data_IF_369449545143
#
_entry.id   IF_369449545143
#
_cell.length_a   1.000
_cell.length_b   1.000
_cell.length_c   1.000
_cell.angle_alpha   90.00
_cell.angle_beta   90.00
_cell.angle_gamma   90.00
#
_symmetry.space_group_name_H-M   'P 1'
#
loop_
_entity.id
_entity.type
_entity.pdbx_description
1 polymer ?
#
# COMPACT_ATOMS: atom_id res chain seq x y z
N UNK A 1 -35.65 -5.75 1.48
CA UNK A 1 -34.81 -5.36 2.43
C UNK A 1 -34.63 -3.49 2.57
N UNK A 2 -34.06 -2.84 3.64
CA UNK A 2 -34.29 -1.91 3.76
C UNK A 2 -32.92 -1.16 3.52
N UNK A 3 -33.27 0.72 3.54
CA UNK A 3 -32.20 1.80 3.05
C UNK A 3 -31.01 1.58 3.79
N UNK A 4 -30.68 0.98 4.81
CA UNK A 4 -29.61 1.02 5.52
C UNK A 4 -28.74 -0.39 4.85
N UNK A 5 -29.41 -1.55 5.02
CA UNK A 5 -28.82 -2.54 3.92
C UNK A 5 -28.13 -2.13 2.86
N UNK A 6 -28.77 -1.22 1.73
CA UNK A 6 -28.32 -1.17 0.39
C UNK A 6 -27.44 -0.26 0.54
N UNK A 7 -27.37 0.66 1.87
CA UNK A 7 -26.52 1.37 1.61
C UNK A 7 -24.61 0.91 2.15
N UNK A 8 -24.96 -0.09 2.48
CA UNK A 8 -23.90 -1.34 2.92
C UNK A 8 -23.48 -2.37 2.01
N UNK A 9 -24.82 -2.87 1.22
CA UNK A 9 -24.03 -3.40 0.14
C UNK A 9 -23.38 -2.48 -1.43
N UNK A 10 -23.65 -1.09 -1.29
CA UNK A 10 -23.34 -0.15 -2.22
C UNK A 10 -21.75 -0.25 -1.59
N UNK A 11 -21.89 0.04 -0.51
CA UNK A 11 -20.26 0.30 -0.27
C UNK A 11 -19.06 -1.12 -0.19
N UNK A 12 -19.56 -2.19 0.10
CA UNK A 12 -18.80 -3.44 -0.19
C UNK A 12 -18.93 -3.41 -1.59
N UNK A 13 -19.66 -3.24 -2.48
CA UNK A 13 -19.79 -3.60 -4.19
C UNK A 13 -18.47 -2.51 -4.55
N UNK A 14 -18.94 -1.53 -4.07
CA UNK A 14 -17.55 -0.40 -4.25
C UNK A 14 -16.46 -0.36 -4.14
N UNK A 15 -16.21 -1.29 -2.58
CA UNK A 15 -15.04 -1.96 -2.91
C UNK A 15 -14.64 -2.80 -3.38
N UNK A 16 -15.31 -4.02 -3.68
CA UNK A 16 -15.18 -5.48 -4.96
C UNK A 16 -14.93 -4.72 -6.31
N UNK A 17 -15.39 -3.74 -6.62
CA UNK A 17 -15.26 -3.01 -8.61
C UNK A 17 -13.76 -2.47 -8.12
N UNK A 18 -13.38 -1.73 -7.26
CA UNK A 18 -12.14 -1.08 -6.74
C UNK A 18 -11.07 -2.23 -6.73
N UNK A 19 -11.64 -3.13 -6.14
CA UNK A 19 -10.46 -4.53 -6.04
C UNK A 19 -10.07 -5.33 -7.32
N UNK A 20 -11.29 -5.16 -8.01
CA UNK A 20 -11.45 -5.71 -9.19
C UNK A 20 -10.31 -5.16 -10.66
N UNK A 21 -10.64 -3.35 -10.41
CA UNK A 21 -9.85 -2.83 -11.59
C UNK A 21 -8.23 -2.54 -10.96
N UNK A 22 -7.84 -2.80 -9.91
CA UNK A 22 -6.28 -2.78 -9.27
C UNK A 22 -5.72 -4.57 -9.18
N UNK A 23 -6.37 -5.64 -9.92
CA UNK A 23 -5.76 -6.44 -9.94
C UNK A 23 -6.98 -7.09 -11.00
N UNK A 24 -7.46 -6.94 -11.94
CA UNK A 24 -8.29 -7.22 -13.03
C UNK A 24 -7.91 -9.06 -13.38
N UNK A 25 -6.18 -9.20 -13.54
CA UNK A 25 -5.81 -10.23 -14.33
C UNK A 25 -5.75 -11.23 -12.81
N UNK A 26 -5.57 -11.41 -12.04
CA UNK A 26 -6.46 -12.49 -10.87
C UNK A 26 -8.10 -12.70 -10.58
N UNK A 27 -8.40 -11.89 -11.36
CA UNK A 27 -10.02 -12.00 -11.37
C UNK A 27 -10.48 -13.47 -11.69
N UNK A 28 -10.69 -14.84 -11.07
CA UNK A 28 -11.19 -15.75 -11.08
C UNK A 28 -12.87 -16.04 -11.47
N UNK A 29 -13.86 -15.19 -10.73
CA UNK A 29 -15.17 -15.43 -11.01
C UNK A 29 -15.76 -14.31 -10.16
N UNK A 30 -16.82 -13.90 -10.17
CA UNK A 30 -18.22 -13.62 -9.06
C UNK A 30 -19.34 -14.50 -8.96
N UNK A 31 -19.37 -15.37 -7.97
CA UNK A 31 -20.54 -15.79 -7.95
C UNK A 31 -21.43 -15.86 -6.82
N UNK A 32 -22.72 -15.55 -7.17
CA UNK A 32 -23.75 -14.99 -6.36
C UNK A 32 -24.74 -16.42 -5.82
N UNK A 33 -25.29 -16.51 -4.75
CA UNK A 33 -26.95 -17.50 -4.53
C UNK A 33 -27.85 -16.72 -4.02
N UNK A 34 -28.92 -16.71 -4.51
CA UNK A 34 -30.29 -15.81 -3.97
C UNK A 34 -31.23 -16.69 -3.62
N UNK A 35 -32.07 -16.04 -2.18
CA UNK A 35 -33.00 -17.00 -1.73
C UNK A 35 -34.01 -16.36 -1.73
N UNK A 36 -34.68 -17.28 -1.89
CA UNK A 36 -36.72 -16.46 -1.91
C UNK A 36 -37.34 -17.69 -1.13
N UNK A 37 -38.22 -17.46 -0.22
CA UNK A 37 -38.80 -18.99 0.66
C UNK A 37 -37.94 -19.81 0.75
N UNK A 38 -38.32 -20.89 -0.12
CA UNK A 38 -37.81 -22.20 -0.29
C UNK A 38 -36.84 -22.33 -1.46
N UNK A 39 -36.81 -22.04 -2.51
CA UNK A 39 -36.37 -21.38 -3.76
C UNK A 39 -34.68 -20.54 -3.95
N UNK A 40 -33.63 -21.34 -4.25
CA UNK A 40 -32.93 -21.08 -4.63
C UNK A 40 -31.90 -20.79 -5.99
N UNK A 41 -31.75 -19.73 -6.22
CA UNK A 41 -30.84 -18.99 -7.33
C UNK A 41 -29.45 -18.77 -7.41
N UNK A 42 -28.91 -19.56 -8.62
CA UNK A 42 -27.16 -18.68 -8.88
C UNK A 42 -26.95 -17.99 -9.83
N UNK A 43 -26.46 -17.84 -9.92
CA UNK A 43 -25.62 -16.77 -11.23
C UNK A 43 -23.97 -16.75 -11.01
N UNK A 44 -23.43 -16.02 -11.96
CA UNK A 44 -21.80 -16.37 -11.93
C UNK A 44 -21.67 -14.90 -12.95
N UNK A 45 -20.43 -14.28 -12.99
CA UNK A 45 -19.77 -13.89 -13.64
C UNK A 45 -18.29 -14.97 -14.21
N UNK A 46 -18.02 -14.06 -15.35
CA UNK A 46 -16.57 -15.21 -15.98
C UNK A 46 -16.24 -13.48 -16.73
N UNK A 47 -14.70 -13.78 -16.95
CA UNK A 47 -14.60 -12.86 -17.26
C UNK A 47 -14.07 -13.34 -19.15
N UNK A 48 -14.24 -13.12 -19.76
CA UNK A 48 -14.20 -13.43 -21.56
C UNK A 48 -13.63 -12.44 -22.63
N UNK A 49 -12.57 -12.46 -22.69
CA UNK A 49 -12.31 -11.76 -24.26
C UNK A 49 -11.99 -9.81 -24.16
N UNK A 50 -11.95 -9.37 -22.48
CA UNK A 50 -11.67 -8.52 -21.86
C UNK A 50 -13.17 -8.26 -21.36
N UNK A 51 -14.24 -8.77 -21.78
CA UNK A 51 -15.59 -8.20 -21.34
C UNK A 51 -16.21 -9.11 -19.95
N UNK A 52 -17.00 -8.34 -18.91
CA UNK A 52 -17.77 -9.67 -18.05
C UNK A 52 -18.83 -9.97 -18.54
N UNK A 53 -18.51 -11.77 -18.59
CA UNK A 53 -19.81 -12.19 -18.85
C UNK A 53 -20.63 -12.55 -17.95
N UNK A 54 -21.81 -11.89 -17.59
CA UNK A 54 -22.81 -12.34 -16.07
C UNK A 54 -23.98 -13.09 -16.79
N UNK A 55 -24.07 -14.25 -15.80
CA UNK A 55 -25.12 -15.63 -15.89
C UNK A 55 -26.06 -15.61 -15.12
N UNK A 56 -27.54 -14.70 -15.31
CA UNK A 56 -28.29 -15.35 -14.41
C UNK A 56 -29.72 -14.61 -15.04
N UNK A 57 -30.68 -15.50 -15.13
CA UNK A 57 -31.99 -15.58 -15.56
C UNK A 57 -32.02 -14.78 -17.09
N UNK A 58 -30.59 -15.44 -17.65
CA UNK A 58 -30.37 -15.01 -18.96
C UNK A 58 -28.66 -14.41 -18.99
N UNK A 59 -28.18 -14.04 -19.87
CA UNK A 59 -26.56 -13.54 -20.65
C UNK A 59 -26.48 -12.04 -20.48
N UNK A 60 -25.85 -11.32 -19.82
CA UNK A 60 -25.54 -10.07 -20.04
C UNK A 60 -24.39 -9.62 -20.22
N UNK A 61 -23.38 -8.74 -20.83
CA UNK A 61 -21.87 -8.49 -20.24
C UNK A 61 -21.88 -6.90 -20.52
N UNK A 62 -20.67 -7.09 -19.79
CA UNK A 62 -20.59 -5.61 -18.78
C UNK A 62 -18.64 -5.36 -19.27
N UNK A 63 -19.00 -4.09 -19.67
CA UNK A 63 -17.30 -3.70 -19.60
C UNK A 63 -16.63 -3.47 -18.37
N UNK A 64 -16.98 -3.00 -17.45
CA UNK A 64 -16.75 -2.58 -15.97
C UNK A 64 -17.41 -3.56 -14.79
N UNK A 65 -16.88 -3.17 -13.71
CA UNK A 65 -17.25 -4.38 -12.50
C UNK A 65 -18.43 -3.71 -11.94
N UNK A 66 -18.02 -2.12 -11.94
CA UNK A 66 -19.13 -1.81 -11.16
C UNK A 66 -20.54 -1.37 -11.55
N UNK A 67 -20.32 -1.39 -13.11
CA UNK A 67 -22.10 -1.02 -13.76
C UNK A 67 -22.56 -2.61 -13.38
N UNK A 68 -21.85 -3.81 -13.64
CA UNK A 68 -22.66 -5.16 -13.03
C UNK A 68 -22.68 -5.21 -12.08
N UNK A 69 -22.34 -5.02 -11.01
CA UNK A 69 -22.29 -4.79 -9.46
C UNK A 69 -23.71 -3.86 -9.29
N UNK A 70 -23.76 -2.89 -9.44
CA UNK A 70 -25.05 -2.23 -9.43
C UNK A 70 -25.99 -2.42 -10.03
N UNK A 71 -26.04 -3.76 -11.20
CA UNK A 71 -27.24 -4.13 -11.71
C UNK A 71 -27.37 -5.32 -10.60
N UNK A 72 -26.53 -6.14 -10.11
CA UNK A 72 -26.71 -7.02 -9.31
C UNK A 72 -27.33 -6.60 -7.64
N UNK A 73 -27.08 -5.40 -7.54
CA UNK A 73 -27.86 -4.98 -6.32
C UNK A 73 -28.85 -4.82 -6.42
N UNK A 74 -29.72 -4.44 -7.38
CA UNK A 74 -31.03 -4.65 -7.63
C UNK A 74 -31.38 -5.50 -7.77
N UNK A 75 -30.67 -6.44 -8.83
CA UNK A 75 -31.32 -7.87 -8.25
C UNK A 75 -31.67 -8.52 -6.61
N UNK A 76 -30.43 -8.75 -5.94
CA UNK A 76 -30.38 -9.11 -4.64
C UNK A 76 -31.17 -8.19 -4.09
N UNK A 77 -31.80 -7.14 -4.41
CA UNK A 77 -32.52 -6.63 -2.99
C UNK A 77 -33.85 -7.23 -3.24
N UNK A 78 -34.49 -7.81 -4.43
CA UNK A 78 -35.80 -8.65 -4.75
C UNK A 78 -35.89 -9.69 -3.81
N UNK A 79 -35.07 -10.13 -3.06
CA UNK A 79 -34.51 -11.76 -2.74
C UNK A 79 -35.09 -11.34 -0.99
N UNK A 80 -34.83 -12.51 -0.57
CA UNK A 80 -34.88 -12.61 0.98
C UNK A 80 -33.49 -12.45 1.46
N UNK A 81 -32.64 -13.47 1.26
CA UNK A 81 -31.20 -13.41 1.43
C UNK A 81 -30.11 -13.34 0.27
N UNK A 82 -29.14 -13.46 0.17
CA UNK A 82 -28.20 -13.49 -0.76
C UNK A 82 -26.86 -14.23 -0.03
N UNK A 83 -25.74 -14.84 -0.98
CA UNK A 83 -24.74 -14.37 -0.62
C UNK A 83 -23.42 -14.12 -1.86
N UNK A 84 -22.58 -13.43 -1.56
CA UNK A 84 -22.04 -12.69 -3.20
C UNK A 84 -20.79 -13.39 -3.13
N UNK A 85 -19.80 -14.08 -3.26
CA UNK A 85 -18.78 -14.20 -3.88
C UNK A 85 -17.91 -14.33 -4.68
N UNK A 86 -16.75 -13.17 -5.02
CA UNK A 86 -15.71 -12.84 -5.28
C UNK A 86 -14.78 -13.44 -5.10
N UNK A 87 -14.00 -14.32 -6.16
CA UNK A 87 -12.57 -15.04 -6.16
C UNK A 87 -11.47 -14.37 -6.97
N UNK A 88 -10.44 -14.49 -6.68
CA UNK A 88 -9.32 -14.00 -7.40
C UNK A 88 -8.31 -15.05 -6.91
N UNK A 89 -7.16 -15.35 -7.64
CA UNK A 89 -6.50 -16.62 -7.30
C UNK A 89 -5.40 -16.12 -5.88
N UNK A 90 -5.91 -17.11 -5.32
CA UNK A 90 -5.63 -17.33 -3.86
C UNK A 90 -6.16 -16.70 -2.91
N UNK A 91 -7.11 -15.90 -3.24
CA UNK A 91 -8.21 -15.30 -2.29
C UNK A 91 -9.45 -15.19 -2.21
N UNK A 92 -10.38 -14.77 -1.61
CA UNK A 92 -11.55 -14.60 -1.97
C UNK A 92 -12.13 -13.40 -0.62
N UNK A 93 -13.54 -12.92 -1.75
CA UNK A 93 -14.09 -12.23 -0.25
C UNK A 93 -16.24 -12.62 -0.42
N UNK A 94 -16.70 -12.71 0.68
CA UNK A 94 -17.91 -13.18 0.46
C UNK A 94 -18.51 -12.29 1.32
N UNK A 95 -19.54 -11.23 0.11
CA UNK A 95 -20.52 -10.63 1.04
C UNK A 95 -22.04 -11.32 1.34
N UNK A 96 -22.36 -11.37 3.03
CA UNK A 96 -23.59 -12.29 3.38
C UNK A 96 -24.62 -11.10 3.70
N UNK A 97 -25.65 -11.31 2.74
CA UNK A 97 -26.92 -10.51 2.74
C UNK A 97 -28.33 -11.25 3.15
N UNK A 98 -28.45 -10.56 4.67
CA UNK A 98 -29.88 -11.02 4.79
C UNK A 98 -30.90 -10.15 5.42
N UNK A 99 -32.15 -10.48 6.37
CA UNK A 99 -33.21 -9.41 6.34
C UNK A 99 -32.46 -8.59 7.60
N UNK A 100 -31.25 -8.82 8.34
CA UNK A 100 -31.15 -7.98 9.60
C UNK A 100 -29.41 -7.42 9.33
N UNK A 101 -28.61 -8.41 8.70
CA UNK A 101 -27.29 -7.75 8.33
C UNK A 101 -26.71 -8.10 6.66
N UNK A 102 -25.63 -7.20 6.80
CA UNK A 102 -25.13 -7.33 5.56
C UNK A 102 -23.60 -7.26 6.26
N UNK A 103 -22.52 -7.99 5.95
CA UNK A 103 -21.80 -8.75 6.68
C UNK A 103 -20.75 -8.83 5.29
N UNK A 104 -18.78 -8.50 5.21
CA UNK A 104 -18.12 -8.42 4.47
C UNK A 104 -17.22 -10.10 4.96
N UNK A 105 -16.71 -11.55 4.32
CA UNK A 105 -15.90 -12.02 5.03
C UNK A 105 -14.53 -12.20 3.93
N UNK A 106 -13.64 -12.18 4.45
CA UNK A 106 -12.30 -12.75 3.56
C UNK A 106 -12.44 -14.29 4.22
N UNK A 107 -11.92 -14.84 2.70
CA UNK A 107 -11.29 -16.10 2.71
C UNK A 107 -9.84 -16.54 1.51
N UNK A 108 -9.33 -17.54 2.18
CA UNK A 108 -8.01 -18.15 1.43
C UNK A 108 -8.99 -19.31 0.46
N UNK A 109 -7.89 -19.21 -0.27
CA UNK A 109 -8.70 -20.52 -1.60
C UNK A 109 -7.12 -20.90 -1.66
N UNK A 110 -7.53 -22.45 -1.17
CA UNK A 110 -6.24 -23.21 -0.92
C UNK A 110 -6.01 -24.40 -2.29
N UNK A 111 -7.34 -24.19 -3.30
CA UNK A 111 -7.22 -25.00 -4.31
C UNK A 111 -6.08 -24.25 -5.65
N UNK A 112 -5.35 -24.85 -6.20
CA UNK A 112 -4.80 -25.05 -7.16
C UNK A 112 -5.71 -24.43 -8.37
N UNK A 113 -6.01 -23.17 -8.45
CA UNK A 113 -6.01 -22.90 -10.00
C UNK A 113 -5.04 -22.64 -11.16
N UNK A 114 -5.51 -23.44 -12.23
CA UNK A 114 -4.48 -23.49 -13.09
C UNK A 114 -3.57 -22.37 -13.51
N UNK A 115 -2.34 -22.27 -13.12
CA UNK A 115 -1.43 -20.87 -12.98
C UNK A 115 -1.39 -19.92 -14.69
N UNK A 116 -2.33 -20.52 -15.43
CA UNK A 116 -1.87 -20.40 -17.07
C UNK A 116 -2.49 -18.81 -17.68
N UNK A 117 -3.79 -18.64 -17.32
CA UNK A 117 -4.54 -17.12 -17.69
C UNK A 117 -4.03 -16.09 -17.42
N UNK A 118 -3.87 -15.68 -16.05
CA UNK A 118 -4.11 -14.28 -15.31
C UNK A 118 -2.42 -13.80 -15.25
N UNK A 119 -1.39 -14.54 -15.57
CA UNK A 119 -0.16 -13.56 -15.93
C UNK A 119 0.46 -12.92 -16.82
N UNK A 120 -0.23 -13.93 -18.15
CA UNK A 120 -0.12 -13.68 -19.49
C UNK A 120 -0.51 -12.28 -19.92
N UNK A 121 -1.18 -11.50 -19.66
CA UNK A 121 -1.72 -9.94 -20.21
C UNK A 121 -1.14 -8.88 -19.66
N UNK A 122 -0.40 -8.92 -18.41
CA UNK A 122 -0.15 -7.30 -17.15
C UNK A 122 1.54 -7.63 -17.87
N UNK A 123 2.06 -6.78 -18.24
CA UNK A 123 3.55 -6.49 -17.99
C UNK A 123 3.89 -5.79 -16.57
N UNK A 124 4.41 -6.73 -15.95
CA UNK A 124 4.85 -6.61 -14.70
C UNK A 124 6.47 -5.56 -14.40
N UNK A 125 6.78 -4.80 -13.77
CA UNK A 125 7.78 -4.54 -13.75
C UNK A 125 8.73 -4.88 -13.52
N UNK A 126 8.72 -6.06 -13.09
CA UNK A 126 9.83 -7.08 -12.80
C UNK A 126 9.55 -8.50 -13.44
N UNK A 127 10.45 -9.00 -14.64
CA UNK A 127 11.00 -9.76 -15.52
C UNK A 127 10.62 -11.50 -14.35
N UNK A 128 9.29 -12.08 -13.82
CA UNK A 128 9.54 -12.99 -13.31
C UNK A 128 10.49 -14.39 -13.42
N UNK A 129 10.92 -14.78 -14.78
CA UNK A 129 11.82 -15.79 -15.33
C UNK A 129 13.69 -14.80 -14.58
N UNK A 130 13.75 -13.97 -14.94
CA UNK A 130 15.02 -13.23 -14.65
C UNK A 130 15.60 -12.91 -13.08
N UNK A 131 13.67 -12.25 -12.24
CA UNK A 131 14.10 -12.40 -10.86
C UNK A 131 13.40 -13.75 -10.10
N UNK A 132 13.47 -14.81 -10.89
CA UNK A 132 13.37 -16.07 -9.88
C UNK A 132 14.22 -15.97 -8.86
N UNK A 133 15.46 -16.04 -9.08
CA UNK A 133 16.32 -16.33 -7.74
C UNK A 133 15.97 -15.44 -6.55
N UNK A 134 15.68 -13.69 -6.56
CA UNK A 134 15.22 -13.34 -6.02
C UNK A 134 13.76 -13.79 -5.20
N UNK A 135 13.17 -13.50 -6.48
CA UNK A 135 11.91 -14.10 -5.87
C UNK A 135 11.78 -15.43 -4.78
N UNK A 136 12.53 -16.45 -5.08
CA UNK A 136 12.60 -17.72 -4.50
C UNK A 136 13.06 -17.50 -2.94
N UNK A 137 14.54 -16.87 -3.02
CA UNK A 137 14.90 -16.27 -1.24
C UNK A 137 13.96 -15.40 -0.73
N UNK A 138 13.70 -14.77 -1.17
CA UNK A 138 12.09 -13.50 -0.54
C UNK A 138 11.19 -14.46 -0.20
N UNK A 139 10.47 -15.74 -0.37
CA UNK A 139 9.54 -17.12 -0.22
C UNK A 139 8.67 -16.05 -0.97
N UNK A 140 8.37 -15.42 -2.00
CA UNK A 140 7.32 -14.98 -3.14
C UNK A 140 6.79 -16.13 -4.25
N UNK A 141 8.16 -17.03 -4.28
CA UNK A 141 8.24 -18.03 -5.77
C UNK A 141 8.38 -19.86 -5.35
N UNK A 142 7.64 -20.51 -5.55
CA UNK A 142 8.16 -21.86 -5.29
C UNK A 142 9.21 -22.67 -6.04
N UNK A 143 9.59 -23.60 -5.77
CA UNK A 143 10.79 -23.61 -6.40
C UNK A 143 10.32 -24.39 -8.39
N UNK A 144 9.55 -24.75 -8.19
CA UNK A 144 8.83 -25.02 -10.17
C UNK A 144 8.68 -23.56 -10.90
N UNK A 145 9.05 -22.43 -9.98
CA UNK A 145 9.25 -21.06 -10.90
C UNK A 145 7.71 -20.40 -10.76
N UNK A 146 6.51 -20.69 -9.46
CA UNK A 146 5.11 -19.87 -9.84
C UNK A 146 5.44 -19.33 -8.50
N UNK A 147 4.97 -17.89 -8.74
CA UNK A 147 4.27 -16.80 -7.36
C UNK A 147 3.52 -17.85 -6.43
N UNK A 148 3.17 -17.97 -5.42
CA UNK A 148 2.78 -18.74 -4.43
C UNK A 148 1.76 -18.05 -3.71
N UNK A 149 0.21 -18.56 -3.72
CA UNK A 149 -1.09 -18.23 -3.85
C UNK A 149 -1.08 -17.10 -3.04
N UNK A 150 -0.76 -17.48 -1.42
CA UNK A 150 -0.57 -16.67 -0.58
C UNK A 150 0.15 -15.18 -0.46
N UNK A 151 1.03 -15.40 -1.63
CA UNK A 151 2.16 -14.32 -1.86
C UNK A 151 1.57 -13.17 -3.06
N UNK A 152 0.35 -13.62 -3.67
CA UNK A 152 0.00 -12.78 -4.85
C UNK A 152 -0.36 -11.66 -4.77
N UNK A 153 -0.62 -11.68 -3.85
CA UNK A 153 -1.67 -10.15 -3.27
C UNK A 153 0.03 -9.11 -2.93
N UNK A 154 1.14 -9.79 -1.89
CA UNK A 154 1.57 -8.91 -1.81
C UNK A 154 2.65 -8.75 -2.95
N UNK A 155 2.94 -9.73 -3.72
CA UNK A 155 3.71 -9.55 -5.10
C UNK A 155 2.66 -8.30 -6.00
N UNK A 156 1.59 -7.97 -6.27
CA UNK A 156 1.24 -7.02 -7.02
C UNK A 156 1.26 -5.96 -6.21
N UNK A 157 1.67 -5.69 -4.67
CA UNK A 157 1.43 -4.30 -3.60
C UNK A 157 3.13 -3.73 -4.08
N UNK A 158 3.93 -4.79 -4.02
CA UNK A 158 5.55 -4.93 -5.43
C UNK A 158 5.79 -4.14 -5.83
N UNK A 159 4.70 -4.74 -7.21
CA UNK A 159 4.67 -3.98 -8.68
C UNK A 159 3.89 -2.60 -8.67
N UNK A 160 3.30 -2.42 -7.93
CA UNK A 160 2.16 -1.41 -7.94
C UNK A 160 3.29 -0.03 -7.16
N UNK A 161 3.71 -0.56 -5.86
CA UNK A 161 4.73 0.05 -5.81
C UNK A 161 6.01 0.57 -6.50
N UNK A 162 6.12 -0.08 -7.28
CA UNK A 162 7.55 0.27 -8.35
C UNK A 162 6.68 1.02 -9.36
N UNK A 163 5.46 0.50 -9.98
CA UNK A 163 5.06 1.39 -10.92
C UNK A 163 5.10 2.80 -10.50
N UNK A 164 4.79 3.64 -9.16
CA UNK A 164 4.68 4.85 -8.58
C UNK A 164 6.14 5.37 -8.43
N UNK A 165 7.05 4.89 -7.62
CA UNK A 165 8.53 5.39 -7.19
C UNK A 165 9.40 5.20 -8.24
N UNK A 166 9.25 3.93 -9.25
CA UNK A 166 10.44 4.09 -10.03
C UNK A 166 11.24 5.06 -11.23
N UNK A 167 9.95 6.04 -11.59
CA UNK A 167 10.22 7.33 -12.47
C UNK A 167 10.94 8.26 -11.62
N UNK A 168 10.79 8.28 -10.11
CA UNK A 168 11.89 9.00 -9.12
C UNK A 168 13.10 8.83 -9.81
N UNK A 169 13.11 8.05 -9.93
CA UNK A 169 14.97 7.43 -9.98
C UNK A 169 15.30 7.74 -11.75
N UNK A 170 14.45 8.22 -12.18
CA UNK A 170 15.09 8.81 -14.15
C UNK A 170 15.98 9.43 -13.87
N UNK A 171 17.19 9.24 -14.75
CA UNK A 171 18.34 10.43 -15.10
C UNK A 171 19.42 10.51 -13.98
N UNK A 172 19.00 9.42 -13.09
CA UNK A 172 19.93 9.02 -11.70
C UNK A 172 21.09 8.41 -11.81
N UNK A 173 22.09 8.26 -11.77
CA UNK A 173 23.48 7.28 -12.12
C UNK A 173 24.29 7.21 -10.78
N UNK A 174 24.62 6.00 -9.95
CA UNK A 174 25.78 5.75 -8.50
C UNK A 174 24.61 6.58 -7.89
N UNK A 175 23.45 6.17 -7.22
CA UNK A 175 23.31 6.20 -5.81
C UNK A 175 23.31 5.86 -4.80
N UNK A 176 22.98 6.66 -3.52
CA UNK A 176 23.00 5.35 -2.12
C UNK A 176 21.60 5.77 -2.04
N UNK A 177 20.55 4.78 -1.61
CA UNK A 177 19.62 4.55 -1.11
C UNK A 177 19.45 3.99 0.49
N UNK A 178 18.77 5.16 1.41
CA UNK A 178 19.12 4.69 2.41
C UNK A 178 17.52 4.22 3.37
N UNK A 179 17.71 2.95 3.42
CA UNK A 179 16.03 2.36 3.87
C UNK A 179 15.99 2.51 5.53
N UNK A 180 15.45 3.58 6.04
CA UNK A 180 15.60 3.80 7.42
C UNK A 180 13.97 2.94 8.09
N UNK A 181 14.27 2.25 8.87
CA UNK A 181 13.81 1.14 9.80
C UNK A 181 13.23 0.28 8.88
N UNK A 182 14.63 -0.55 8.41
CA UNK A 182 14.06 -1.47 6.89
C UNK A 182 13.63 -2.64 7.56
N UNK A 183 13.33 -3.27 8.45
CA UNK A 183 12.69 -4.47 9.10
C UNK A 183 13.53 -5.55 8.00
N UNK A 184 12.43 -6.43 7.70
CA UNK A 184 12.76 -7.51 6.63
C UNK A 184 13.18 -7.31 5.39
N UNK A 185 12.94 -6.01 4.74
CA UNK A 185 13.80 -5.25 3.81
C UNK A 185 13.37 -5.88 2.56
N UNK A 186 11.89 -6.27 2.31
CA UNK A 186 11.80 -7.42 1.11
C UNK A 186 11.25 -6.09 -0.51
N UNK A 187 10.98 -5.07 0.38
CA UNK A 187 11.18 -4.12 -1.05
C UNK A 187 12.35 -3.65 -1.57
N UNK A 188 12.69 -3.12 -0.68
CA UNK A 188 14.24 -2.71 -0.56
C UNK A 188 15.03 -3.75 -1.40
N UNK A 189 14.67 -5.06 -1.76
CA UNK A 189 15.57 -6.10 -2.08
C UNK A 189 15.03 -5.93 -3.40
N UNK A 190 13.73 -5.93 -3.80
CA UNK A 190 12.81 -5.56 -5.46
C UNK A 190 13.63 -4.05 -5.67
N UNK A 191 13.32 -3.19 -5.21
CA UNK A 191 13.67 -1.91 -5.56
C UNK A 191 15.00 -2.08 -6.10
N UNK A 192 15.79 -2.61 -5.30
CA UNK A 192 17.70 -3.20 -5.85
C UNK A 192 17.63 -3.38 -7.23
N UNK A 193 17.05 -4.90 -7.34
CA UNK A 193 17.11 -5.38 -7.95
C UNK A 193 16.73 -5.14 -9.45
N UNK A 194 15.21 -4.17 -9.20
CA UNK A 194 14.76 -3.05 -10.51
C UNK A 194 15.69 -2.18 -10.96
N UNK A 195 16.05 -1.22 -10.01
CA UNK A 195 17.51 -0.30 -10.21
C UNK A 195 18.74 -0.44 -11.02
N UNK A 196 19.42 -1.73 -9.96
CA UNK A 196 20.53 -2.29 -10.48
C UNK A 196 20.38 -3.13 -11.84
N UNK A 197 19.79 -4.33 -11.48
CA UNK A 197 19.43 -5.25 -12.79
C UNK A 197 19.02 -4.87 -13.86
N UNK A 198 18.05 -4.52 -13.71
CA UNK A 198 16.96 -3.87 -14.76
C UNK A 198 16.72 -2.54 -15.66
N UNK A 199 17.45 -1.72 -14.62
CA UNK A 199 17.35 0.22 -14.69
C UNK A 199 18.88 0.07 -15.25
N UNK A 200 19.83 -0.49 -14.80
CA UNK A 200 21.36 -0.51 -14.69
C UNK A 200 22.13 1.23 -14.05
N UNK A 201 20.87 0.87 -13.12
CA UNK A 201 21.39 2.50 -12.22
C UNK A 201 22.36 1.74 -11.31
N UNK A 202 23.68 2.19 -11.14
CA UNK A 202 24.27 2.45 -9.62
C UNK A 202 23.77 2.52 -8.65
N UNK A 203 23.53 1.18 -7.61
CA UNK A 203 22.99 1.58 -5.98
C UNK A 203 23.74 1.26 -5.33
N UNK A 204 23.76 1.88 -4.13
CA UNK A 204 24.22 1.76 -3.04
C UNK A 204 23.16 1.38 -2.47
N UNK A 205 22.76 0.58 -1.34
CA UNK A 205 21.58 0.13 -0.56
C UNK A 205 22.12 0.07 1.02
N UNK A 206 21.73 0.98 1.59
CA UNK A 206 21.97 0.73 2.97
C UNK A 206 20.40 0.54 3.92
N UNK A 207 20.06 -0.46 4.40
CA UNK A 207 19.66 -0.93 5.08
C UNK A 207 19.60 -0.77 6.66
N UNK A 208 18.68 0.10 7.35
CA UNK A 208 18.97 0.54 9.02
C UNK A 208 17.80 0.34 9.68
N UNK A 209 18.21 -1.08 11.04
CA UNK A 209 16.94 -1.22 12.05
C UNK A 209 17.64 -1.23 13.26
N UNK A 210 16.67 -1.78 14.05
CA UNK A 210 17.59 -1.24 15.81
C UNK A 210 17.38 -3.17 16.14
N UNK A 211 16.94 -3.85 15.42
CA UNK A 211 16.71 -5.27 15.42
C UNK A 211 17.68 -6.35 14.77
N UNK A 212 18.70 -6.54 15.44
CA UNK A 212 19.62 -7.67 15.12
C UNK A 212 19.30 -8.65 14.60
N UNK A 213 18.38 -9.46 14.83
CA UNK A 213 17.62 -10.35 13.65
C UNK A 213 17.21 -10.19 12.51
N UNK A 214 16.52 -9.24 12.00
CA UNK A 214 16.09 -8.79 10.89
C UNK A 214 17.30 -8.22 9.94
N UNK A 215 18.40 -7.41 10.50
CA UNK A 215 19.68 -7.45 9.75
C UNK A 215 20.46 -8.30 9.83
N UNK A 216 20.92 -9.40 10.60
CA UNK A 216 21.27 -10.50 10.36
C UNK A 216 20.53 -11.76 8.73
N UNK A 217 19.83 -11.43 9.09
CA UNK A 217 18.77 -11.88 7.72
C UNK A 217 18.67 -11.49 6.74
N UNK A 218 18.39 -10.03 6.84
CA UNK A 218 18.78 -9.10 5.20
C UNK A 218 20.56 -9.45 5.29
N UNK A 219 20.98 -8.97 5.95
CA UNK A 219 22.68 -9.48 5.28
C UNK A 219 22.77 -11.06 4.64
N UNK A 220 22.06 -11.92 5.41
CA UNK A 220 22.47 -13.16 4.95
C UNK A 220 21.20 -13.58 3.31
N UNK A 221 20.14 -12.91 3.26
CA UNK A 221 19.77 -12.62 2.00
C UNK A 221 20.85 -12.06 0.82
N UNK A 222 21.11 -10.74 1.50
CA UNK A 222 21.87 -9.83 0.43
C UNK A 222 23.33 -10.78 -0.42
N UNK A 223 23.73 -11.79 0.62
CA UNK A 223 25.19 -12.82 0.50
C UNK A 223 24.77 -13.89 -0.19
N UNK A 224 23.51 -14.70 0.01
CA UNK A 224 23.28 -14.94 -1.06
C UNK A 224 22.35 -15.15 -2.14
N UNK A 225 22.26 -13.98 -2.51
CA UNK A 225 21.80 -13.29 -3.79
C UNK A 225 22.74 -12.58 -4.17
N UNK A 226 24.24 -12.50 -4.25
CA UNK A 226 25.32 -11.88 -4.65
C UNK A 226 25.60 -10.32 -4.06
N UNK A 227 24.61 -9.68 -3.76
CA UNK A 227 24.49 -8.00 -3.60
C UNK A 227 25.13 -7.73 -2.68
N UNK A 228 26.73 -7.54 -3.38
CA UNK A 228 27.57 -6.89 -2.52
C UNK A 228 26.87 -5.36 -2.51
N UNK A 229 26.53 -4.85 -3.08
CA UNK A 229 25.88 -3.68 -3.07
C UNK A 229 25.24 -3.10 -2.19
N UNK A 230 24.74 -4.17 -1.52
CA UNK A 230 23.99 -3.80 -0.38
C UNK A 230 24.15 -4.69 1.36
N UNK A 231 24.03 -3.26 2.10
CA UNK A 231 24.42 -3.55 3.20
C UNK A 231 23.56 -3.68 4.89
N UNK A 232 23.29 -3.70 5.13
CA UNK A 232 22.46 -3.31 6.56
C UNK A 232 23.24 -3.65 7.94
N UNK A 233 22.39 -3.00 8.51
CA UNK A 233 23.54 -2.18 9.77
C UNK A 233 22.06 -1.90 11.20
N UNK A 234 23.14 -2.94 12.10
CA UNK A 234 21.79 -2.55 13.46
C UNK A 234 22.10 -1.40 13.92
N UNK A 235 21.56 -0.29 13.66
CA UNK A 235 21.92 1.11 14.88
C UNK A 235 20.62 1.85 14.69
N UNK A 236 20.82 2.51 15.65
CA UNK A 236 19.81 3.79 16.19
C UNK A 236 19.59 4.83 14.87
N UNK A 237 18.27 5.45 14.61
CA UNK A 237 18.17 6.25 13.44
C UNK A 237 18.37 7.63 13.79
N UNK A 238 18.33 7.16 15.65
CA UNK A 238 18.86 8.98 15.72
C UNK A 238 20.24 9.29 15.30
N UNK A 239 20.89 8.27 16.02
CA UNK A 239 22.47 8.49 16.15
C UNK A 239 23.25 8.32 14.16
N UNK A 240 22.11 7.33 13.69
CA UNK A 240 22.80 6.97 12.67
C UNK A 240 23.29 7.78 11.65
N UNK A 241 24.77 8.13 11.11
CA UNK A 241 24.85 9.18 9.66
C UNK A 241 25.13 8.17 8.55
N UNK A 242 25.11 8.46 7.63
CA UNK A 242 25.52 7.79 6.25
C UNK A 242 26.11 8.99 6.00
N UNK A 243 27.26 8.57 5.32
CA UNK A 243 28.29 10.01 4.40
C UNK A 243 27.32 10.23 3.60
N UNK A 244 26.09 9.57 2.72
CA UNK A 244 25.67 10.20 1.30
C UNK A 244 24.16 8.92 1.37
N UNK A 245 23.26 10.07 1.42
CA UNK A 245 21.80 9.79 1.01
C UNK A 245 21.19 10.21 -0.04
N UNK A 246 21.09 9.82 -1.23
CA UNK A 246 20.25 10.66 -2.52
C UNK A 246 19.03 10.23 -2.79
N UNK A 247 18.83 8.72 -1.98
CA UNK A 247 17.55 8.62 -1.45
C UNK A 247 17.21 8.30 -0.33
N UNK A 248 16.00 8.27 0.27
CA UNK A 248 15.84 7.56 1.32
C UNK A 248 14.58 7.27 1.20
N UNK A 249 13.88 6.24 1.66
CA UNK A 249 13.00 4.53 1.94
C UNK A 249 12.93 4.99 3.20
N UNK A 250 11.37 4.72 4.01
CA UNK A 250 10.49 4.04 4.75
C UNK A 250 9.49 3.31 4.55
N UNK A 251 9.30 2.61 4.75
CA UNK A 251 8.01 1.59 4.16
C UNK A 251 6.95 1.11 5.39
N UNK A 252 7.44 0.88 6.42
CA UNK A 252 6.77 0.69 7.84
C UNK A 252 7.43 1.18 8.97
N UNK A 253 7.91 2.04 8.59
CA UNK A 253 8.09 2.37 10.23
C UNK A 253 7.43 3.04 10.53
N UNK A 254 7.15 2.96 12.45
CA UNK A 254 5.76 3.21 12.91
C UNK A 254 5.69 4.20 13.78
N UNK A 255 5.04 4.92 14.00
CA UNK A 255 4.65 6.33 14.33
C UNK A 255 5.84 7.02 14.08
N UNK A 256 6.76 7.51 15.17
CA UNK A 256 7.72 8.17 15.26
C UNK A 256 9.17 7.87 14.71
N UNK A 257 9.24 6.55 14.44
CA UNK A 257 10.01 6.03 13.53
C UNK A 257 9.99 6.61 12.31
N UNK A 258 8.80 7.05 11.41
CA UNK A 258 8.59 7.60 10.29
C UNK A 258 9.40 9.38 10.58
N UNK A 259 9.31 9.67 11.45
CA UNK A 259 9.54 11.27 11.91
C UNK A 259 11.18 11.38 11.63
N UNK A 260 11.72 9.96 12.06
CA UNK A 260 12.62 10.30 12.28
C UNK A 260 13.73 9.92 10.85
N UNK A 261 13.16 8.71 9.98
CA UNK A 261 13.06 8.78 8.84
C UNK A 261 13.63 10.07 7.91
N UNK A 262 12.07 10.57 7.96
CA UNK A 262 12.06 12.05 7.54
C UNK A 262 13.00 12.90 7.48
N UNK A 263 13.21 12.85 9.10
CA UNK A 263 14.19 14.23 9.66
C UNK A 263 15.42 13.77 8.96
N UNK A 264 16.53 12.61 8.97
CA UNK A 264 17.36 11.96 8.60
C UNK A 264 17.10 12.21 6.92
N UNK A 265 16.21 12.28 6.58
CA UNK A 265 16.38 12.46 5.08
C UNK A 265 16.39 14.11 4.76
N UNK A 266 15.35 14.91 5.73
CA UNK A 266 15.80 16.40 5.38
C UNK A 266 17.77 16.42 5.82
N UNK A 267 17.84 15.99 6.66
CA UNK A 267 19.20 16.63 7.31
C UNK A 267 20.35 16.06 6.23
N UNK A 268 19.99 15.28 4.96
CA UNK A 268 21.17 14.35 4.62
C UNK A 268 20.52 14.89 2.56
N UNK A 269 19.29 15.68 2.88
CA UNK A 269 19.22 16.68 1.70
C UNK A 269 19.03 15.79 0.42
N UNK A 270 18.38 14.36 0.54
CA UNK A 270 17.78 13.47 -0.07
C UNK A 270 17.20 13.98 -1.11
N UNK A 271 17.36 13.47 -2.55
CA UNK A 271 16.76 13.86 -3.78
C UNK A 271 15.56 13.32 -3.60
N UNK A 272 15.62 12.23 -3.53
CA UNK A 272 14.18 11.50 -2.94
C UNK A 272 13.78 11.45 -1.91
N UNK A 273 12.34 11.04 -1.26
CA UNK A 273 12.16 10.46 -0.28
C UNK A 273 10.39 9.71 -0.65
N UNK A 274 10.49 8.49 -0.30
CA UNK A 274 9.71 7.23 -0.16
C UNK A 274 9.31 6.84 1.41
N UNK A 275 7.54 7.27 1.23
CA UNK A 275 7.27 7.32 2.73
C UNK A 275 6.32 6.41 2.73
N UNK A 276 6.03 5.37 3.79
CA UNK A 276 4.82 4.54 3.48
C UNK A 276 4.19 4.75 5.50
N UNK A 277 3.64 5.63 5.58
CA UNK A 277 3.25 5.67 7.31
C UNK A 277 2.20 4.54 7.86
N UNK A 278 2.57 3.96 8.80
CA UNK A 278 1.31 2.68 9.27
C UNK A 278 0.91 3.20 10.42
N UNK A 279 1.33 3.85 11.67
CA UNK A 279 0.98 4.14 12.74
C UNK A 279 1.12 5.63 12.86
N UNK A 280 -0.13 6.23 13.84
CA UNK A 280 -0.07 8.25 14.39
C UNK A 280 -0.88 7.93 15.47
N UNK A 281 0.19 7.49 16.37
CA UNK A 281 0.06 7.90 17.99
C UNK A 281 0.09 8.96 18.58
N UNK A 282 1.11 9.46 18.03
CA UNK A 282 1.99 10.67 18.62
C UNK A 282 1.31 11.77 18.99
N UNK A 283 0.48 12.31 17.92
CA UNK A 283 -0.33 13.51 18.21
C UNK A 283 -1.87 13.67 18.96
N UNK A 284 -2.54 11.74 18.58
CA UNK A 284 -3.76 11.53 19.12
C UNK A 284 -3.89 12.51 20.02
N UNK A 285 -3.53 12.37 21.20
CA UNK A 285 -4.09 12.90 22.45
C UNK A 285 -3.38 14.16 22.60
N UNK A 286 -2.69 15.21 22.02
CA UNK A 286 -2.18 16.65 22.24
C UNK A 286 -2.88 17.02 20.96
N UNK A 287 -3.05 16.98 19.83
CA UNK A 287 -4.07 18.34 19.25
C UNK A 287 -5.00 18.74 19.48
N UNK A 288 -5.52 19.83 19.32
CA UNK A 288 -6.25 20.87 20.50
C UNK A 288 -7.21 21.15 18.66
N UNK A 289 -8.58 21.75 18.51
CA UNK A 289 -9.57 21.55 17.91
C UNK A 289 -10.96 21.93 18.37
N UNK A 290 -10.95 22.84 19.31
CA UNK A 290 -11.95 23.05 20.16
C UNK A 290 -13.55 23.24 18.84
N UNK A 291 -13.19 23.75 17.60
CA UNK A 291 -14.50 23.60 16.40
C UNK A 291 -15.04 22.69 16.10
N UNK A 292 -14.00 21.33 16.16
CA UNK A 292 -14.34 20.08 15.93
C UNK A 292 -15.01 19.16 17.14
N UNK A 293 -14.74 19.21 18.20
CA UNK A 293 -15.18 18.75 19.50
C UNK A 293 -16.23 18.19 19.77
N UNK A 294 -17.51 18.40 18.58
CA UNK A 294 -18.60 17.80 18.38
C UNK A 294 -18.83 16.58 17.94
N UNK A 295 -17.47 16.71 16.75
CA UNK A 295 -17.63 15.78 16.55
C UNK A 295 -16.02 14.27 16.75
N UNK A 296 -15.41 15.37 16.93
CA UNK A 296 -14.74 14.04 17.17
C UNK A 296 -14.20 13.49 18.81
N UNK A 297 -15.39 14.01 19.19
CA UNK A 297 -15.92 13.22 20.63
C UNK A 297 -16.15 11.56 20.36
N UNK A 298 -16.06 10.96 19.15
CA UNK A 298 -16.15 9.91 18.71
C UNK A 298 -14.80 9.38 18.36
N UNK A 299 -14.16 8.46 18.93
CA UNK A 299 -12.41 7.70 19.14
C UNK A 299 -12.39 7.73 17.56
N UNK A 300 -13.34 6.44 16.90
CA UNK A 300 -12.93 6.54 15.61
C UNK A 300 -12.53 7.86 14.39
N UNK A 301 -13.55 8.75 15.17
CA UNK A 301 -13.40 10.27 13.91
C UNK A 301 -12.30 11.18 14.76
N UNK A 302 -11.48 11.17 15.79
CA UNK A 302 -10.65 11.64 16.39
C UNK A 302 -9.02 11.03 15.67
N UNK A 303 -9.42 9.46 15.90
CA UNK A 303 -8.71 9.02 15.23
C UNK A 303 -8.06 8.60 14.04
N UNK A 304 -8.98 9.12 12.93
CA UNK A 304 -9.26 9.39 11.67
C UNK A 304 -8.55 10.59 11.46
N UNK A 305 -9.25 11.93 12.25
CA UNK A 305 -8.32 12.92 11.70
C UNK A 305 -6.98 13.30 12.47
N UNK A 306 -6.58 12.51 13.13
CA UNK A 306 -5.07 12.49 13.72
C UNK A 306 -4.55 12.09 12.52
N UNK A 307 -4.81 10.61 11.67
CA UNK A 307 -4.33 10.20 11.03
C UNK A 307 -3.44 10.99 9.13
N UNK A 308 -4.82 11.96 9.29
CA UNK A 308 -4.95 12.96 8.40
C UNK A 308 -4.00 14.47 8.83
N UNK A 309 -4.20 14.59 10.12
CA UNK A 309 -3.03 15.96 10.55
C UNK A 309 -1.70 15.30 10.52
N UNK A 310 -1.43 14.10 11.17
CA UNK A 310 -0.53 13.52 11.01
C UNK A 310 0.69 13.71 9.47
N UNK A 311 -0.25 13.42 8.84
CA UNK A 311 0.21 13.08 7.57
C UNK A 311 0.74 13.98 6.67
N UNK A 312 -0.45 14.91 7.19
CA UNK A 312 -0.12 16.40 6.26
C UNK A 312 0.85 17.36 6.68
N UNK A 313 0.59 17.40 8.12
CA UNK A 313 1.91 18.07 8.74
C UNK A 313 3.41 17.39 8.31
N UNK A 314 3.27 16.10 8.52
CA UNK A 314 4.98 15.54 7.52
C UNK A 314 4.86 16.14 6.38
N UNK A 315 3.71 16.00 5.49
CA UNK A 315 3.90 16.82 3.96
C UNK A 315 4.45 18.02 3.74
N UNK A 316 3.73 19.04 4.69
CA UNK A 316 3.66 20.26 4.32
C UNK A 316 5.40 20.89 5.22
N UNK A 317 5.62 19.82 6.29
CA UNK A 317 7.04 20.06 6.54
C UNK A 317 8.36 19.77 5.23
N UNK A 318 7.74 18.86 4.97
CA UNK A 318 8.86 18.32 3.95
C UNK A 318 8.31 19.71 2.87
N UNK A 319 7.27 20.41 2.32
CA UNK A 319 7.46 21.08 1.43
C UNK A 319 8.09 22.22 1.87
N UNK A 320 7.69 22.77 3.07
CA UNK A 320 8.94 24.09 3.68
C UNK A 320 10.18 23.37 3.34
N UNK A 321 10.53 22.37 3.34
CA UNK A 321 11.94 21.76 2.61
C UNK A 321 12.66 21.83 1.94
N UNK A 322 11.49 22.39 0.91
CA UNK A 322 11.82 22.17 -0.43
C UNK A 322 11.55 21.51 -1.32
N UNK A 323 10.39 20.09 -0.78
CA UNK A 323 10.56 19.11 -1.57
C UNK A 323 9.21 19.57 -2.41
N UNK A 324 8.72 18.70 -3.40
CA UNK A 324 7.55 18.63 -4.33
C UNK A 324 7.08 17.35 -3.83
N UNK A 325 5.66 17.60 -2.86
CA UNK A 325 5.37 15.96 -2.57
C UNK A 325 3.77 15.80 -3.14
N UNK A 326 3.65 14.26 -3.39
CA UNK A 326 2.78 14.11 -3.53
C UNK A 326 2.40 12.85 -2.54
N UNK A 327 0.38 12.52 -2.33
CA UNK A 327 0.60 11.14 -1.98
C UNK A 327 -0.62 10.62 -2.33
N UNK A 328 -0.09 9.36 -2.30
CA UNK A 328 -0.79 8.35 -3.43
C UNK A 328 -1.30 7.28 -2.40
N UNK A 329 -2.50 6.88 -2.41
CA UNK A 329 -2.72 5.23 -2.14
C UNK A 329 -2.34 4.02 -3.05
N UNK A 330 -1.13 3.23 -2.43
CA UNK A 330 -0.65 2.28 -3.59
C UNK A 330 -0.92 0.98 -3.45
N UNK A 331 -1.79 0.62 -2.68
CA UNK A 331 -2.86 -0.37 -2.63
C UNK A 331 -4.10 -0.58 -1.92
N UNK A 332 -4.96 -0.87 -2.73
CA UNK A 332 -6.40 -0.98 -2.31
C UNK A 332 -6.35 -1.00 -0.34
N UNK A 333 -7.64 -0.20 0.21
CA UNK A 333 -7.89 0.06 1.40
C UNK A 333 -8.79 -1.28 1.60
N UNK A 334 -9.13 -2.05 0.88
CA UNK A 334 -9.66 -3.89 1.27
C UNK A 334 -8.21 -4.81 1.81
N UNK A 335 -7.07 -4.28 1.36
CA UNK A 335 -5.62 -5.14 1.58
C UNK A 335 -5.09 -4.32 3.35
N UNK A 336 -5.25 -3.24 3.27
CA UNK A 336 -4.99 -2.19 4.58
C UNK A 336 -5.33 -0.99 4.61
N UNK A 337 -5.94 -0.45 5.30
CA UNK A 337 -6.72 0.45 5.65
C UNK A 337 -5.27 1.77 5.87
N UNK A 338 -4.41 1.52 6.13
CA UNK A 338 -2.75 1.98 6.06
C UNK A 338 -2.13 2.13 4.74
N UNK A 339 -2.61 2.29 3.95
CA UNK A 339 -2.26 2.86 2.24
C UNK A 339 -1.42 3.54 1.20
N UNK A 340 -1.45 4.61 2.31
CA UNK A 340 -0.61 5.89 2.05
C UNK A 340 0.83 5.70 1.59
N UNK A 341 1.18 5.97 0.42
CA UNK A 341 2.18 6.20 -0.05
C UNK A 341 2.68 7.79 -0.33
N UNK A 342 3.50 8.42 0.26
CA UNK A 342 4.28 9.79 0.41
C UNK A 342 5.58 9.80 -0.25
N UNK A 343 5.55 10.36 -1.51
CA UNK A 343 6.92 10.79 -2.56
C UNK A 343 6.78 12.27 -2.12
N UNK A 344 8.44 12.52 -1.83
CA UNK A 344 9.03 13.72 -2.13
C UNK A 344 10.13 14.03 -2.85
N UNK A 345 10.10 14.80 -3.88
CA UNK A 345 11.52 15.24 -4.78
C UNK A 345 11.80 16.13 -3.99
N UNK A 346 13.05 16.61 -3.87
CA UNK A 346 14.04 18.16 -3.87
C UNK A 346 13.38 18.87 -5.23
N UNK A 347 13.35 20.13 -5.03
CA UNK A 347 12.94 21.23 -6.25
C UNK A 347 13.76 21.88 -5.76
N UNK A 348 13.82 22.79 -4.45
CA UNK A 348 14.54 24.21 -4.13
C UNK A 348 15.35 23.94 -2.78
N UNK A 349 15.92 25.10 -1.83
CA UNK A 349 16.20 24.85 -0.60
C UNK A 349 15.05 24.92 0.69
N UNK A 350 14.15 25.74 0.04
CA UNK A 350 12.74 25.95 0.88
C UNK A 350 12.19 26.57 0.58
N UNK A 351 10.55 26.45 0.68
CA UNK A 351 9.41 27.38 0.71
C UNK A 351 8.82 28.22 1.51
N UNK A 352 9.35 29.53 2.02
CA UNK A 352 8.90 30.34 2.92
C UNK A 352 7.77 30.19 2.96
N UNK A 353 6.46 29.98 1.71
CA UNK A 353 5.02 30.28 2.13
C UNK A 353 4.79 28.75 2.84
N UNK A 354 5.01 27.67 2.71
CA UNK A 354 4.78 26.53 3.44
C UNK A 354 5.26 26.20 4.36
N UNK A 355 6.52 27.06 4.93
CA UNK A 355 7.01 27.06 6.16
C UNK A 355 6.07 27.83 7.02
N UNK A 356 5.68 28.90 6.61
CA UNK A 356 4.96 30.11 7.56
C UNK A 356 3.40 29.14 7.09
N UNK A 357 2.92 28.27 6.36
CA UNK A 357 1.88 27.91 6.92
C UNK A 357 1.42 26.59 8.07
N UNK A 358 2.93 25.83 7.75
CA UNK A 358 3.04 24.68 8.55
C UNK A 358 3.18 25.60 10.02
N UNK A 359 4.04 26.38 10.54
CA UNK A 359 4.12 26.84 11.38
C UNK A 359 3.23 27.52 12.46
N UNK A 360 2.27 28.46 11.26
CA UNK A 360 0.45 28.91 11.78
C UNK A 360 -0.35 27.63 12.19
N UNK A 361 -0.10 26.44 11.63
CA UNK A 361 -1.19 25.04 11.91
C UNK A 361 -0.52 24.72 13.38
N UNK A 362 0.98 24.75 13.64
CA UNK A 362 1.37 23.68 14.18
C UNK A 362 1.07 24.54 15.92
N UNK A 363 0.66 25.75 15.51
CA UNK A 363 -0.10 27.06 16.56
C UNK A 363 -1.35 26.97 16.84
N UNK A 364 -2.17 26.46 15.74
CA UNK A 364 -3.37 26.07 15.79
C UNK A 364 -3.91 25.26 16.44
N UNK A 365 -3.43 24.16 16.24
CA UNK A 365 -3.27 22.67 16.50
C UNK A 365 -2.46 22.27 18.11
N UNK A 366 -1.35 23.40 18.68
CA UNK A 366 -0.92 23.08 19.56
C UNK A 366 0.16 22.40 20.21
N UNK A 367 0.15 21.64 18.68
CA UNK A 367 1.33 20.74 18.87
C UNK A 367 2.60 20.71 18.70
N UNK A 368 3.44 20.04 18.66
CA UNK A 368 5.01 19.66 18.58
C UNK A 368 5.53 18.14 17.98
N UNK A 369 5.08 18.12 16.35
CA UNK A 369 5.34 16.75 15.62
C UNK A 369 6.78 16.47 15.96
N UNK A 370 7.40 15.29 16.43
CA UNK A 370 8.57 14.89 16.47
C UNK A 370 9.87 14.95 15.09
N UNK A 371 8.83 15.21 13.62
CA UNK A 371 9.48 15.39 12.56
C UNK A 371 10.48 16.74 12.53
N UNK A 372 10.17 17.86 13.72
CA UNK A 372 10.65 19.01 14.13
C UNK A 372 12.05 19.32 14.70
N UNK A 373 11.93 18.06 15.55
CA UNK A 373 13.20 17.40 16.44
C UNK A 373 14.23 16.82 15.53
N UNK A 374 13.70 15.76 14.47
CA UNK A 374 14.46 15.15 13.58
C UNK A 374 14.89 15.54 12.85
N UNK A 375 14.25 16.93 11.93
CA UNK A 375 14.78 17.45 11.09
C UNK A 375 15.94 18.60 11.35
N UNK A 376 16.65 18.86 12.26
CA UNK A 376 17.53 19.72 12.47
C UNK A 376 18.92 18.80 12.82
N UNK A 377 19.68 19.52 12.33
CA UNK A 377 21.29 18.58 12.35
C UNK A 377 21.87 19.20 13.79
N UNK A 378 22.33 17.82 14.75
CA UNK A 378 22.23 18.05 16.22
C UNK A 378 23.97 18.98 15.72
N UNK A 379 23.84 20.08 16.26
CA UNK A 379 25.21 20.82 15.86
C UNK A 379 26.05 20.48 17.08
N UNK A 380 27.25 19.80 16.78
CA UNK A 380 28.12 19.33 17.85
C UNK A 380 28.37 20.24 18.89
#
# INVERSE_FOLDING_TARGET
MNARQKGKIDLFFGGLASKFESSREFFVGLTWKTVSGRKEYNGSTALRDGKLVYSFAGTKEYDDMRTLLSDLCSVILQYDSAVVEYRERGHGCRVLIDDRNVKLENFEIKEEISATQGLKNKEYNIDLAKAAPLLKRLGFMTADGKIKNDMIRKYNQTDRFLDLVGGMFDGMNDITVVDCACGKSYLSFILNYYLWEQRHVRTKFIGVDIKPNVIDESNKIAADLGYNNMRFVCEDLQTYDAPRADAVISLHACDVATDMALGFAIRHNAKNIICVPCCHKELLDTYKKPDLDPIIKHGVFRARLNDILTDGLRCLKLEACGYKVSCVEYCSPLDTPKNLLIKAKKVSDGDPKAEAEYRRLLSELGVRPSIEYYSVKCDD
#
